data_IF_248095129005
#
_entry.id   IF_248095129005
#
_cell.length_a   1.000
_cell.length_b   1.000
_cell.length_c   1.000
_cell.angle_alpha   90.00
_cell.angle_beta   90.00
_cell.angle_gamma   90.00
#
_symmetry.space_group_name_H-M   'P 1'
#
loop_
_entity.id
_entity.type
_entity.pdbx_description
1 polymer ?
#
# COMPACT_ATOMS: atom_id res chain seq x y z
N UNK A 1 21.62 -12.64 8.77
CA UNK A 1 21.01 -12.31 9.72
C UNK A 1 19.41 -12.04 9.14
N UNK A 2 18.12 -12.64 9.12
CA UNK A 2 16.99 -12.08 8.48
C UNK A 2 16.78 -10.93 8.67
N UNK A 3 16.94 -9.63 6.92
CA UNK A 3 16.23 -9.05 7.20
C UNK A 3 14.96 -8.44 7.67
N UNK A 4 14.81 -8.46 8.75
CA UNK A 4 13.55 -7.71 9.35
C UNK A 4 12.84 -7.10 8.83
N UNK A 5 13.39 -6.30 8.30
CA UNK A 5 12.74 -4.56 7.87
C UNK A 5 12.01 -4.78 6.38
N UNK A 6 12.14 -5.72 5.80
CA UNK A 6 11.31 -6.18 4.57
C UNK A 6 10.76 -7.95 4.56
N UNK A 7 9.91 -8.16 4.91
CA UNK A 7 10.20 -10.05 4.64
C UNK A 7 9.52 -10.41 3.29
N UNK A 8 9.00 -9.01 2.16
CA UNK A 8 8.98 -9.83 0.98
C UNK A 8 10.17 -9.37 0.00
N UNK A 9 11.26 -9.05 0.63
CA UNK A 9 12.94 -9.33 -0.02
C UNK A 9 13.49 -10.34 0.62
N UNK A 10 14.41 -11.36 0.02
CA UNK A 10 15.29 -12.65 0.80
C UNK A 10 16.70 -11.92 0.06
N UNK A 11 17.55 -12.01 1.03
CA UNK A 11 19.19 -12.21 0.63
C UNK A 11 19.34 -12.84 -0.58
N UNK A 12 20.02 -12.49 -1.53
CA UNK A 12 20.74 -13.72 -2.24
C UNK A 12 22.09 -13.16 -2.56
N UNK A 13 22.76 -14.07 -3.37
CA UNK A 13 24.00 -14.22 -3.35
C UNK A 13 24.27 -12.94 -3.84
N UNK A 14 23.48 -12.36 -5.22
CA UNK A 14 23.66 -11.45 -6.18
C UNK A 14 22.71 -10.02 -5.35
N UNK A 15 22.70 -9.96 -4.41
CA UNK A 15 21.72 -8.83 -3.80
C UNK A 15 20.71 -9.73 -3.43
N UNK A 16 19.63 -8.30 -2.44
CA UNK A 16 18.35 -8.76 -2.59
C UNK A 16 17.39 -8.42 -3.70
N UNK A 17 16.43 -9.68 -3.30
CA UNK A 17 15.72 -10.50 -4.20
C UNK A 17 14.38 -10.37 -3.64
N UNK A 18 13.43 -9.78 -4.46
CA UNK A 18 11.94 -9.67 -4.36
C UNK A 18 11.66 -10.93 -4.56
N UNK A 19 10.77 -11.24 -3.41
CA UNK A 19 9.67 -12.53 -3.29
C UNK A 19 8.45 -12.44 -3.27
N UNK A 20 7.82 -11.07 -3.46
CA UNK A 20 6.64 -11.11 -3.52
C UNK A 20 6.46 -9.24 -4.46
N UNK A 21 5.42 -9.02 -5.42
CA UNK A 21 5.32 -7.76 -6.07
C UNK A 21 4.69 -6.75 -4.51
N UNK A 22 5.15 -5.84 -4.62
CA UNK A 22 4.91 -4.73 -4.15
C UNK A 22 4.41 -3.56 -4.82
N UNK A 23 3.54 -2.27 -3.86
CA UNK A 23 3.05 -1.34 -4.41
C UNK A 23 3.68 -0.26 -3.36
N UNK A 24 4.39 0.79 -4.26
CA UNK A 24 4.79 1.65 -3.45
C UNK A 24 3.83 3.27 -3.65
N UNK A 25 3.77 3.79 -2.78
CA UNK A 25 3.64 5.41 -2.88
C UNK A 25 4.37 6.39 -1.42
N UNK A 26 4.07 7.30 -1.75
CA UNK A 26 4.54 8.50 -1.57
C UNK A 26 3.83 9.70 -1.31
N UNK A 27 4.34 10.11 0.40
CA UNK A 27 3.51 11.17 0.63
C UNK A 27 4.75 12.01 1.68
N UNK A 28 4.45 13.65 2.03
CA UNK A 28 5.42 14.39 2.72
C UNK A 28 4.93 14.86 3.67
N UNK A 29 4.58 14.01 4.84
CA UNK A 29 3.46 14.07 6.21
C UNK A 29 4.28 13.01 7.42
N UNK A 30 5.33 13.73 7.78
CA UNK A 30 6.04 13.08 8.89
C UNK A 30 5.40 12.95 10.10
N UNK A 31 3.97 13.22 9.95
CA UNK A 31 2.96 12.89 11.36
C UNK A 31 2.25 11.44 10.84
N UNK A 32 1.95 11.73 9.64
CA UNK A 32 1.49 10.14 8.59
C UNK A 32 3.02 8.90 9.18
N UNK A 33 3.77 9.38 8.43
CA UNK A 33 5.31 8.49 8.49
C UNK A 33 5.27 7.67 9.96
N UNK A 34 5.45 8.83 11.20
CA UNK A 34 5.29 8.30 12.30
C UNK A 34 4.29 7.24 12.94
N UNK A 35 3.18 7.70 12.27
CA UNK A 35 1.73 6.86 12.36
C UNK A 35 1.82 5.48 12.32
N UNK A 36 2.07 5.48 10.87
CA UNK A 36 2.44 4.25 10.02
C UNK A 36 3.28 3.03 10.88
N UNK A 37 4.67 3.86 10.95
CA UNK A 37 4.84 3.40 12.01
C UNK A 37 5.27 2.57 13.12
N UNK A 38 4.53 3.48 13.79
CA UNK A 38 3.88 3.08 15.71
C UNK A 38 2.97 2.12 15.52
N UNK A 39 2.16 2.17 14.28
CA UNK A 39 1.51 0.87 14.29
C UNK A 39 1.72 -0.04 13.34
N UNK A 40 2.72 -0.21 13.07
CA UNK A 40 3.47 -1.13 11.60
C UNK A 40 2.71 -2.29 11.55
N UNK A 41 2.75 -2.92 10.41
CA UNK A 41 2.01 -4.32 10.09
C UNK A 41 2.81 -5.05 8.76
N UNK A 42 4.36 -4.89 9.33
CA UNK A 42 5.37 -5.42 8.40
C UNK A 42 4.99 -7.29 7.68
N UNK A 43 3.62 -7.45 7.87
CA UNK A 43 3.34 -8.72 7.08
C UNK A 43 2.39 -7.97 5.91
N UNK A 44 1.92 -6.55 5.78
CA UNK A 44 1.28 -5.99 4.85
C UNK A 44 2.10 -5.07 4.07
N UNK A 45 2.49 -3.83 5.22
CA UNK A 45 3.40 -2.82 4.55
C UNK A 45 5.14 -2.73 4.91
N UNK A 46 5.55 -1.63 4.12
CA UNK A 46 6.90 -1.01 5.32
C UNK A 46 7.22 0.50 4.83
N UNK A 47 7.66 1.14 5.61
CA UNK A 47 7.56 2.39 5.31
C UNK A 47 9.07 3.02 5.41
N UNK A 48 9.95 4.05 4.64
CA UNK A 48 10.82 4.24 4.67
C UNK A 48 11.09 5.51 4.14
N UNK A 49 12.03 6.43 5.03
CA UNK A 49 12.82 7.72 4.77
C UNK A 49 13.80 8.14 3.40
N UNK A 50 12.86 8.53 2.52
CA UNK A 50 13.74 8.71 1.44
C UNK A 50 14.69 10.28 1.53
N UNK A 51 14.75 11.08 2.21
CA UNK A 51 15.03 12.17 2.71
C UNK A 51 14.22 13.58 2.51
N UNK A 52 13.76 13.59 1.42
CA UNK A 52 12.90 14.67 0.54
C UNK A 52 11.36 14.30 1.11
N UNK A 53 11.27 12.87 1.16
CA UNK A 53 9.70 12.47 0.94
C UNK A 53 9.49 11.33 1.80
N UNK A 54 8.61 10.71 1.96
CA UNK A 54 8.01 9.40 2.75
C UNK A 54 7.81 8.55 1.48
N UNK A 55 8.38 6.89 1.83
CA UNK A 55 7.84 5.63 1.03
C UNK A 55 7.13 4.76 1.65
N UNK A 56 5.89 3.97 1.33
CA UNK A 56 5.33 3.09 1.65
C UNK A 56 5.52 2.23 0.84
N UNK A 57 5.52 0.85 0.71
CA UNK A 57 5.57 -0.25 0.03
C UNK A 57 4.51 -1.42 0.77
N UNK A 58 3.42 -1.67 0.14
CA UNK A 58 2.07 -2.18 0.16
C UNK A 58 2.75 -3.66 -0.40
N UNK A 59 2.81 -4.93 0.42
CA UNK A 59 2.95 -6.30 -0.27
C UNK A 59 1.54 -6.75 -1.10
N UNK A 60 1.57 -6.88 -2.55
CA UNK A 60 0.92 -6.95 -3.00
C UNK A 60 0.70 -8.17 -3.85
N UNK A 61 0.33 -9.33 -3.57
CA UNK A 61 -0.07 -10.44 -4.40
C UNK A 61 -1.47 -10.92 -5.10
N UNK A 62 -2.55 -10.15 -4.46
CA UNK A 62 -3.70 -10.48 -4.25
C UNK A 62 -4.59 -9.02 -3.71
N UNK A 63 -5.96 -9.05 -4.24
CA UNK A 63 -6.73 -7.89 -3.39
C UNK A 63 -7.00 -7.99 -2.12
N UNK A 64 -6.75 -8.97 -1.63
CA UNK A 64 -6.95 -8.76 -0.45
C UNK A 64 -6.00 -8.52 0.67
N UNK A 65 -4.77 -7.98 0.05
CA UNK A 65 -3.76 -7.53 0.82
C UNK A 65 -3.87 -5.59 0.96
N UNK A 66 -4.90 -5.11 -0.13
CA UNK A 66 -4.73 -3.86 -0.54
C UNK A 66 -6.05 -3.72 0.61
N UNK A 67 -6.99 -4.23 0.25
CA UNK A 67 -8.45 -3.99 1.29
C UNK A 67 -7.91 -4.21 2.68
N UNK A 68 -6.92 -5.31 3.44
CA UNK A 68 -6.21 -5.42 4.76
C UNK A 68 -5.12 -4.04 5.05
N UNK A 69 -4.52 -3.93 3.69
CA UNK A 69 -3.97 -2.14 4.05
C UNK A 69 -4.92 -1.38 4.52
N UNK A 70 -5.64 -1.10 3.34
CA UNK A 70 -6.69 0.41 3.36
C UNK A 70 -7.36 0.30 4.25
N UNK A 71 -7.96 -0.78 5.08
CA UNK A 71 -8.78 -1.12 6.47
C UNK A 71 -7.95 -0.40 7.79
N UNK A 72 -6.53 -1.20 7.71
CA UNK A 72 -5.57 -0.73 8.61
C UNK A 72 -5.32 1.19 8.33
N UNK A 73 -5.26 1.43 7.51
CA UNK A 73 -4.66 2.82 7.49
C UNK A 73 -5.87 3.56 7.52
N UNK A 74 -7.13 3.24 7.71
CA UNK A 74 -8.29 3.85 7.68
C UNK A 74 -8.60 4.31 9.69
N UNK A 75 -8.29 3.05 9.78
CA UNK A 75 -8.22 2.18 11.64
C UNK A 75 -6.84 3.25 12.52
N UNK A 76 -5.57 3.48 11.55
CA UNK A 76 -5.01 4.22 12.29
C UNK A 76 -4.47 5.58 12.28
N UNK A 77 -5.33 6.03 11.05
CA UNK A 77 -5.12 7.56 10.50
C UNK A 77 -6.71 8.16 10.75
N UNK A 78 -6.80 9.33 10.54
CA UNK A 78 -7.41 10.83 10.32
C UNK A 78 -7.95 11.02 9.09
N UNK A 79 -7.43 10.13 8.25
CA UNK A 79 -7.33 10.47 6.65
C UNK A 79 -8.33 10.75 6.59
N UNK A 80 -8.89 11.40 5.35
CA UNK A 80 -10.10 11.53 4.95
C UNK A 80 -10.53 10.67 3.14
N UNK A 81 -11.16 10.38 2.76
CA UNK A 81 -11.16 9.63 1.15
C UNK A 81 -10.57 10.12 0.57
N UNK A 82 -10.65 11.39 0.53
CA UNK A 82 -9.73 12.46 -0.74
C UNK A 82 -8.31 12.39 -0.18
N UNK A 83 -7.92 12.68 0.37
CA UNK A 83 -6.21 12.02 1.08
C UNK A 83 -5.68 10.84 0.80
N UNK A 84 -6.41 9.90 0.90
CA UNK A 84 -6.30 8.15 0.86
C UNK A 84 -5.99 8.37 -0.47
N UNK A 85 -6.90 8.72 -1.30
CA UNK A 85 -6.74 8.87 -3.00
C UNK A 85 -5.60 9.22 -3.58
N UNK A 86 -5.43 10.42 -2.90
CA UNK A 86 -4.11 11.00 -3.29
C UNK A 86 -2.59 10.68 -3.29
N UNK A 87 -2.81 10.39 -1.66
CA UNK A 87 -1.25 10.02 -1.73
C UNK A 87 -1.10 8.13 -1.99
N UNK A 88 -1.85 7.51 -2.54
CA UNK A 88 -1.92 6.44 -3.19
C UNK A 88 -2.20 6.02 -4.51
N UNK A 89 -2.76 7.71 -4.95
CA UNK A 89 -3.09 7.96 -6.69
C UNK A 89 -1.79 7.29 -7.79
N UNK A 90 -0.32 7.27 -7.61
CA UNK A 90 0.33 7.32 -8.76
C UNK A 90 0.64 5.24 -9.14
N UNK A 91 0.32 4.08 -7.76
CA UNK A 91 0.73 3.27 -8.03
C UNK A 91 -0.53 2.32 -7.95
N UNK A 92 -1.46 2.38 -7.40
CA UNK A 92 -2.24 1.76 -6.61
C UNK A 92 -3.79 2.18 -7.85
N UNK A 93 -4.00 3.80 -8.11
CA UNK A 93 -5.26 4.22 -8.76
C UNK A 93 -4.76 4.53 -10.63
N UNK A 94 -3.59 4.54 -10.74
CA UNK A 94 -3.18 5.23 -12.01
C UNK A 94 -2.22 4.41 -12.43
N UNK A 95 -1.77 3.02 -11.90
CA UNK A 95 -0.24 2.55 -11.76
C UNK A 95 -0.45 1.72 -11.64
N UNK A 96 0.47 0.89 -10.94
CA UNK A 96 1.06 -0.88 -11.13
C UNK A 96 0.38 -2.09 -10.91
N UNK A 97 -1.21 -1.25 -9.77
CA UNK A 97 -1.99 -2.30 -9.74
C UNK A 97 -2.90 -2.91 -10.20
N UNK A 98 -3.09 -2.75 -11.65
CA UNK A 98 -3.56 -3.13 -13.18
C UNK A 98 -2.71 -4.07 -13.37
N UNK A 99 -1.36 -3.92 -13.73
CA UNK A 99 -0.46 -4.89 -13.93
C UNK A 99 -0.18 -6.12 -13.36
N UNK A 100 0.10 -5.96 -12.24
CA UNK A 100 -0.48 -6.74 -11.03
C UNK A 100 -1.40 -8.01 -11.27
N UNK A 101 -2.95 -7.71 -11.07
CA UNK A 101 -3.87 -8.00 -11.06
C UNK A 101 -4.10 -8.82 -12.55
N UNK A 102 -3.81 -8.00 -13.92
CA UNK A 102 -4.10 -8.50 -14.51
C UNK A 102 -2.96 -9.80 -15.15
N UNK A 103 -2.01 -10.13 -14.53
CA UNK A 103 -1.45 -11.32 -14.30
C UNK A 103 -2.05 -12.68 -14.06
N UNK A 104 -3.07 -12.16 -13.19
CA UNK A 104 -4.09 -13.23 -11.91
C UNK A 104 -5.27 -13.26 -12.69
N UNK A 105 -5.53 -11.96 -13.16
CA UNK A 105 -7.40 -11.61 -13.12
C UNK A 105 -7.31 -11.42 -14.57
N UNK A 106 -8.93 -11.30 -15.39
CA UNK A 106 -9.39 -10.43 -16.74
C UNK A 106 -9.42 -9.36 -16.23
N UNK A 107 -8.97 -8.33 -17.63
CA UNK A 107 -9.34 -6.82 -17.33
C UNK A 107 -10.23 -6.55 -16.46
N UNK A 108 -11.37 -6.94 -16.90
CA UNK A 108 -12.90 -6.66 -16.20
C UNK A 108 -12.61 -7.38 -14.45
N UNK A 109 -12.17 -8.59 -14.31
CA UNK A 109 -12.33 -8.67 -12.89
C UNK A 109 -11.29 -7.49 -12.50
N UNK A 110 -10.12 -7.48 -12.91
CA UNK A 110 -9.39 -6.28 -12.33
C UNK A 110 -9.96 -4.94 -12.00
N UNK A 111 -10.79 -4.97 -12.47
CA UNK A 111 -11.54 -3.12 -12.79
C UNK A 111 -12.81 -3.33 -11.64
N UNK A 112 -13.42 -4.21 -11.47
CA UNK A 112 -14.29 -4.90 -10.86
C UNK A 112 -13.84 -4.73 -8.75
N UNK A 113 -12.64 -5.38 -9.06
CA UNK A 113 -11.86 -5.61 -7.55
C UNK A 113 -11.38 -4.39 -7.38
N UNK A 114 -10.74 -3.26 -8.13
CA UNK A 114 -10.34 -2.06 -7.60
C UNK A 114 -11.68 -1.21 -7.43
N UNK A 115 -12.34 -1.33 -8.04
CA UNK A 115 -13.92 -0.51 -7.57
C UNK A 115 -14.09 -0.88 -6.34
N UNK A 116 -14.48 -2.28 -6.02
CA UNK A 116 -14.76 -2.66 -4.50
C UNK A 116 -14.01 -1.88 -3.59
N UNK A 117 -12.33 -2.35 -3.77
CA UNK A 117 -11.68 -1.27 -2.75
C UNK A 117 -11.83 0.07 -2.46
N UNK A 118 -12.34 0.83 -4.21
CA UNK A 118 -13.06 2.53 -3.83
C UNK A 118 -14.00 2.42 -3.02
N UNK A 119 -14.93 1.88 -3.13
CA UNK A 119 -15.94 2.10 -2.82
C UNK A 119 -15.86 1.58 -0.90
N UNK A 120 -14.81 0.74 -0.73
CA UNK A 120 -14.42 0.34 0.49
C UNK A 120 -14.21 1.56 1.19
N UNK A 121 -12.72 1.89 0.58
CA UNK A 121 -12.31 3.11 1.33
C UNK A 121 -13.05 4.15 1.80
N UNK A 122 -14.18 4.63 0.27
CA UNK A 122 -15.30 5.92 0.30
C UNK A 122 -16.19 6.04 1.36
N UNK A 123 -16.71 4.38 1.70
CA UNK A 123 -17.51 4.22 3.09
C UNK A 123 -17.16 4.30 4.69
N UNK A 124 -15.86 4.10 4.65
CA UNK A 124 -14.83 3.89 5.68
C UNK A 124 -14.18 5.17 5.91
N UNK A 125 -13.58 5.99 5.55
CA UNK A 125 -12.57 6.73 5.43
C UNK A 125 -13.80 8.25 6.23
N UNK A 126 -12.85 8.96 6.86
CA UNK A 126 -13.66 9.84 7.24
C UNK A 126 -14.31 11.16 6.56
N UNK A 127 -15.15 11.23 6.60
CA UNK A 127 -15.81 12.35 6.14
C UNK A 127 -15.02 13.72 6.02
N UNK A 128 -14.87 14.69 5.53
CA UNK A 128 -14.53 15.94 5.63
C UNK A 128 -15.08 16.44 6.49
N UNK A 129 -14.74 17.07 7.85
CA UNK A 129 -15.42 18.02 8.34
C UNK A 129 -15.89 19.57 7.89
#
# INVERSE_FOLDING_TARGET
>A
MKNYDKPWTEESDFGPRIITDYLEFYFDSYNLYNTLNKHSKPELYDCYDKGDEFGCAIRFEKIEHLKDFFKHLIEVTELSYEQIMSITENNIWNGEAWNILEKIYSSEESDRLMEEIRVFIEKNAKKKN
#
